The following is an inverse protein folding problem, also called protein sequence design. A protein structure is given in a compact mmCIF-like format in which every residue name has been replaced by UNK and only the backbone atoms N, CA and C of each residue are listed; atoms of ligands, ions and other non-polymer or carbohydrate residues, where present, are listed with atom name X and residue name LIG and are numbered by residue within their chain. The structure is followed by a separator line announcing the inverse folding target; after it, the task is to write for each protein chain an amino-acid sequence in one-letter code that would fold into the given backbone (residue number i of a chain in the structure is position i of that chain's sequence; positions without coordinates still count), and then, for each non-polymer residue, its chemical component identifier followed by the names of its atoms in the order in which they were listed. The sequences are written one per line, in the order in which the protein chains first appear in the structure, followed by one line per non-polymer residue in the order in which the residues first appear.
data_IF_814402267559
#
_entry.id   IF_814402267559
#
_cell.length_a   1.000
_cell.length_b   1.000
_cell.length_c   1.000
_cell.angle_alpha   90.00
_cell.angle_beta   90.00
_cell.angle_gamma   90.00
#
_symmetry.space_group_name_H-M   'P 1'
#
loop_
_entity.id
_entity.type
_entity.pdbx_description
1 polymer ?
#
# COMPACT_ATOMS: atom_id res chain seq x y z
N UNK A 1 6.48 -8.96 26.18
CA UNK A 1 6.80 -7.76 25.45
C UNK A 1 5.62 -7.53 24.32
N UNK A 2 5.15 -6.06 23.98
CA UNK A 2 4.50 -5.12 23.38
C UNK A 2 5.13 -4.71 22.38
N UNK A 3 4.77 -5.26 21.00
CA UNK A 3 5.43 -5.16 20.03
C UNK A 3 4.52 -4.53 18.63
N UNK A 4 5.01 -3.39 17.52
CA UNK A 4 3.87 -3.27 16.87
C UNK A 4 4.90 -3.61 15.35
N UNK A 5 4.85 -3.99 14.25
CA UNK A 5 4.79 -4.04 13.03
C UNK A 5 4.26 -2.88 11.96
N UNK A 6 4.98 -2.18 11.56
CA UNK A 6 4.44 -1.25 10.85
C UNK A 6 4.54 -0.53 10.22
N UNK A 7 5.22 -2.03 8.91
CA UNK A 7 5.39 -2.37 7.61
C UNK A 7 4.84 -3.95 7.24
N UNK A 8 3.85 -4.00 7.49
CA UNK A 8 3.32 -5.26 6.71
C UNK A 8 2.24 -5.04 5.95
N UNK A 9 2.38 -6.41 5.22
CA UNK A 9 1.24 -6.51 3.60
C UNK A 9 0.30 -6.95 4.16
N UNK A 10 -0.76 -6.38 3.89
CA UNK A 10 -2.18 -7.66 3.08
C UNK A 10 -3.25 -7.36 1.70
N UNK A 11 -3.73 -8.05 1.35
CA UNK A 11 -4.53 -7.36 0.27
C UNK A 11 -5.87 -8.08 0.21
N UNK A 12 -6.64 -7.17 0.44
CA UNK A 12 -8.22 -7.37 1.09
C UNK A 12 -8.88 -7.89 0.01
N UNK A 13 -9.44 -9.12 0.37
CA UNK A 13 -9.68 -9.87 -1.03
C UNK A 13 -10.86 -9.26 -1.75
N UNK A 14 -11.74 -8.58 -1.57
CA UNK A 14 -12.60 -7.75 -2.56
C UNK A 14 -11.88 -6.43 -2.79
N UNK A 15 -11.03 -6.09 -2.64
CA UNK A 15 -9.89 -5.06 -3.56
C UNK A 15 -9.20 -6.15 -4.35
N UNK A 16 -8.87 -7.26 -3.77
CA UNK A 16 -7.99 -8.00 -5.04
C UNK A 16 -9.13 -7.79 -6.33
N UNK A 17 -10.17 -8.86 -6.27
CA UNK A 17 -11.37 -9.22 -6.95
C UNK A 17 -11.22 -7.88 -8.13
N UNK A 18 -11.61 -6.38 -7.62
CA UNK A 18 -11.52 -5.27 -8.11
C UNK A 18 -10.43 -4.87 -8.85
N UNK A 19 -9.17 -4.85 -8.22
CA UNK A 19 -8.07 -5.11 -9.12
C UNK A 19 -7.98 -5.94 -10.18
N UNK A 20 -7.89 -7.32 -10.00
CA UNK A 20 -8.06 -8.69 -11.05
C UNK A 20 -8.63 -8.44 -12.23
N UNK A 21 -9.64 -7.57 -11.83
CA UNK A 21 -10.85 -7.51 -13.11
C UNK A 21 -10.20 -6.06 -14.00
N UNK A 22 -9.23 -5.67 -13.50
CA UNK A 22 -9.51 -3.86 -13.43
C UNK A 22 -8.20 -4.07 -14.30
N UNK A 23 -7.08 -4.82 -13.85
CA UNK A 23 -5.63 -4.58 -14.25
C UNK A 23 -5.38 -5.00 -15.28
N UNK A 24 -5.08 -4.80 -16.73
CA UNK A 24 -4.79 -5.23 -17.91
C UNK A 24 -3.92 -5.94 -17.58
N UNK A 25 -2.76 -5.77 -17.23
CA UNK A 25 -1.68 -6.92 -17.26
C UNK A 25 -1.29 -7.50 -15.68
N UNK A 26 -1.41 -8.26 -15.38
CA UNK A 26 -1.23 -8.88 -14.27
C UNK A 26 0.24 -9.02 -13.69
N UNK A 27 1.04 -8.38 -12.85
CA UNK A 27 2.20 -8.26 -12.96
C UNK A 27 2.14 -9.58 -11.95
N UNK A 28 3.52 -10.19 -11.84
CA UNK A 28 3.94 -11.16 -11.40
C UNK A 28 3.49 -11.18 -9.73
N UNK A 29 4.12 -10.00 -9.40
CA UNK A 29 3.92 -9.72 -7.76
C UNK A 29 2.62 -9.94 -6.97
N UNK A 30 1.69 -9.34 -7.85
CA UNK A 30 0.05 -8.86 -7.23
C UNK A 30 -0.15 -10.24 -7.72
N UNK A 31 -0.24 -11.60 -8.71
CA UNK A 31 -0.37 -12.79 -8.65
C UNK A 31 0.09 -13.31 -7.48
N UNK A 32 1.61 -13.54 -6.93
CA UNK A 32 2.10 -13.82 -6.01
C UNK A 32 1.36 -13.47 -4.56
N UNK A 33 1.20 -12.34 -4.78
CA UNK A 33 0.73 -11.69 -3.07
C UNK A 33 -0.73 -12.43 -3.01
N UNK A 34 -1.86 -12.84 -4.02
CA UNK A 34 -2.74 -13.33 -3.93
C UNK A 34 -2.76 -15.01 -3.49
N UNK A 35 -1.65 -15.68 -3.87
CA UNK A 35 -1.18 -16.93 -3.65
C UNK A 35 -0.74 -17.06 -2.31
N UNK A 36 -0.26 -15.88 -1.50
CA UNK A 36 0.19 -16.03 -0.20
C UNK A 36 -0.73 -16.19 1.16
N UNK A 37 -1.03 -16.85 1.57
CA UNK A 37 -1.97 -17.33 2.35
C UNK A 37 -2.14 -15.83 3.63
N UNK A 38 -1.11 -15.92 4.32
CA UNK A 38 -1.27 -15.12 5.06
C UNK A 38 -1.65 -13.29 4.47
N UNK A 39 -1.56 -12.94 3.17
CA UNK A 39 -1.70 -11.85 2.84
C UNK A 39 -3.12 -11.93 1.98
N UNK A 40 -3.46 -12.56 1.53
CA UNK A 40 -5.23 -13.11 0.74
C UNK A 40 -6.35 -13.28 1.97
N UNK A 41 -5.86 -14.38 2.46
CA UNK A 41 -7.01 -15.25 3.93
C UNK A 41 -6.80 -14.35 5.34
N UNK A 42 -7.67 -13.94 5.47
CA UNK A 42 -7.24 -12.81 7.24
C UNK A 42 -7.66 -14.35 8.16
N UNK A 43 -8.57 -15.15 7.97
CA UNK A 43 -8.13 -16.31 8.81
C UNK A 43 -6.71 -17.03 9.10
N UNK A 44 -6.07 -17.14 7.97
CA UNK A 44 -4.99 -17.84 7.79
C UNK A 44 -3.69 -16.75 8.50
N UNK A 45 -3.71 -15.63 8.48
CA UNK A 45 -2.96 -14.74 8.86
C UNK A 45 -3.56 -14.44 10.21
N UNK A 46 -4.83 -14.37 10.88
CA UNK A 46 -5.09 -14.44 12.35
C UNK A 46 -4.78 -15.69 13.02
N UNK A 47 -4.30 -16.59 12.71
CA UNK A 47 -4.46 -18.04 13.27
C UNK A 47 -2.82 -18.12 13.40
N UNK A 48 -1.93 -17.02 12.37
CA UNK A 48 -0.47 -17.02 12.80
C UNK A 48 -0.38 -16.40 14.13
N UNK A 49 -1.34 -14.98 13.90
CA UNK A 49 -0.70 -14.10 14.65
C UNK A 49 -1.20 -14.44 16.19
N UNK A 50 -1.99 -15.51 16.37
CA UNK A 50 -2.38 -15.99 17.43
C UNK A 50 -1.34 -16.66 18.84
N UNK A 51 -0.40 -16.89 17.48
CA UNK A 51 0.81 -17.40 17.89
C UNK A 51 1.69 -16.82 19.08
N UNK A 52 1.85 -14.84 18.80
CA UNK A 52 2.67 -14.20 18.86
C UNK A 52 2.13 -13.20 19.93
N UNK A 53 1.35 -13.60 21.09
CA UNK A 53 0.57 -12.41 22.33
C UNK A 53 1.79 -11.56 22.17
N UNK A 54 0.93 -10.16 22.27
CA UNK A 54 1.29 -8.85 22.43
C UNK A 54 1.85 -8.58 21.52
N UNK A 55 2.10 -9.15 20.13
CA UNK A 55 2.32 -8.32 18.44
C UNK A 55 1.38 -7.90 18.08
N UNK A 56 1.50 -6.72 17.44
CA UNK A 56 0.08 -6.25 16.68
C UNK A 56 0.81 -5.56 15.92
N UNK A 57 -0.05 -5.20 14.81
CA UNK A 57 0.06 -5.21 13.26
C UNK A 57 -0.36 -3.28 12.62
N UNK A 58 0.41 -2.89 11.79
CA UNK A 58 -0.77 -1.78 11.25
C UNK A 58 -0.26 -2.06 9.83
N UNK A 59 -1.09 -2.54 8.83
CA UNK A 59 -0.99 -3.40 7.49
C UNK A 59 -1.36 -2.12 6.56
N UNK A 60 -0.85 -2.59 5.53
CA UNK A 60 -0.80 -1.61 4.05
C UNK A 60 -1.17 -2.48 3.01
N UNK A 61 -1.84 -2.14 1.85
CA UNK A 61 -2.10 -3.02 1.20
C UNK A 61 -0.12 -3.37 0.49
N UNK A 62 -0.58 -4.27 -0.31
CA UNK A 62 0.62 -4.70 -0.92
C UNK A 62 0.82 -4.34 -2.23
N UNK A 63 1.86 -4.15 -2.45
CA UNK A 63 1.92 -3.66 -4.20
C UNK A 63 1.37 -4.39 -5.19
N UNK A 64 0.78 -4.30 -6.58
CA UNK A 64 1.67 -3.04 -7.04
C UNK A 64 0.72 -1.26 -6.24
N UNK A 65 1.35 -0.54 -6.52
CA UNK A 65 0.39 0.66 -6.30
C UNK A 65 -0.52 0.87 -7.84
N UNK A 66 -1.79 1.27 -6.95
CA UNK A 66 -2.56 1.44 -7.95
C UNK A 66 -2.46 2.31 -9.54
N UNK A 67 -1.40 2.99 -9.35
CA UNK A 67 -1.08 3.94 -10.52
C UNK A 67 -0.48 2.66 -11.68
N UNK A 68 0.03 2.02 -11.32
CA UNK A 68 0.66 0.69 -12.23
C UNK A 68 -0.13 0.34 -12.94
N UNK A 69 -1.51 0.26 -12.46
CA UNK A 69 -2.86 -0.04 -13.43
C UNK A 69 -4.06 1.01 -13.69
N UNK A 70 -3.95 1.46 -13.20
CA UNK A 70 -4.97 2.89 -13.28
C UNK A 70 -5.03 3.88 -13.40
N UNK A 71 -5.24 4.82 -14.61
CA UNK A 71 -5.29 6.48 -14.84
C UNK A 71 -5.37 7.25 -13.49
N UNK A 72 -5.39 8.13 -13.72
CA UNK A 72 -5.44 9.17 -12.88
C UNK A 72 -7.28 9.55 -12.43
N UNK A 73 -7.87 9.39 -13.59
CA UNK A 73 -9.52 9.33 -13.73
C UNK A 73 -10.17 8.08 -12.36
N UNK A 74 -9.51 6.91 -12.21
CA UNK A 74 -9.78 5.86 -11.99
C UNK A 74 -9.07 5.37 -10.55
N UNK A 75 -7.48 5.12 -10.67
CA UNK A 75 -7.11 5.27 -9.47
C UNK A 75 -7.64 5.85 -7.83
N UNK A 76 -8.38 7.01 -8.18
CA UNK A 76 -9.09 7.48 -6.91
C UNK A 76 -9.69 6.75 -5.90
N UNK A 77 -10.87 6.24 -7.39
CA UNK A 77 -11.99 5.07 -6.22
C UNK A 77 -11.21 3.69 -5.90
N UNK A 78 -10.25 3.26 -6.75
CA UNK A 78 -9.38 2.25 -6.80
C UNK A 78 -8.72 2.51 -5.09
N UNK A 79 -7.85 3.18 -4.78
CA UNK A 79 -7.48 3.55 -3.85
C UNK A 79 -8.35 3.75 -2.34
N UNK A 80 -9.66 4.29 -2.50
CA UNK A 80 -10.87 4.83 -1.53
C UNK A 80 -11.03 3.44 -1.01
N UNK A 81 -11.15 2.38 -2.23
CA UNK A 81 -12.24 1.41 -2.24
C UNK A 81 -10.83 0.25 -0.93
N UNK A 82 -9.54 0.44 -1.24
CA UNK A 82 -8.58 -0.73 -0.76
C UNK A 82 -8.68 0.01 0.73
N UNK A 83 -8.31 1.30 1.28
CA UNK A 83 -8.37 1.72 2.18
C UNK A 83 -10.00 1.33 3.36
N UNK A 84 -11.05 1.77 2.22
CA UNK A 84 -12.14 1.08 3.18
C UNK A 84 -12.11 -0.68 3.62
N UNK A 85 -11.67 -1.13 2.89
CA UNK A 85 -11.09 -2.92 3.14
C UNK A 85 -10.44 -3.26 4.15
N UNK A 86 -9.36 -2.42 4.04
CA UNK A 86 -8.37 -2.34 4.61
C UNK A 86 -9.12 -1.96 6.41
N UNK A 87 -9.35 -1.01 6.70
CA UNK A 87 -10.43 -0.57 7.63
C UNK A 87 -11.10 -1.33 8.07
N UNK A 88 -12.02 -2.02 7.30
CA UNK A 88 -12.78 -3.40 8.23
C UNK A 88 -12.37 -4.40 8.76
N UNK A 89 -10.90 -4.54 7.91
CA UNK A 89 -10.27 -5.53 8.30
C UNK A 89 -9.57 -5.27 9.52
N UNK A 90 -9.04 -4.32 9.72
CA UNK A 90 -8.35 -3.71 11.12
C UNK A 90 -9.67 -3.21 12.70
N UNK A 91 -10.45 -2.89 12.32
CA UNK A 91 -12.19 -2.73 12.97
C UNK A 91 -12.68 -4.22 13.49
N UNK A 92 -12.55 -5.42 12.51
CA UNK A 92 -13.03 -6.67 12.90
C UNK A 92 -12.19 -7.18 13.57
N UNK A 93 -10.84 -7.14 13.94
CA UNK A 93 -10.14 -7.61 14.31
C UNK A 93 -8.90 -6.69 15.42
N UNK A 94 -9.25 -6.37 16.28
CA UNK A 94 -8.74 -5.44 17.50
C UNK A 94 -7.30 -5.79 18.10
N UNK A 95 -7.67 -6.94 18.35
CA UNK A 95 -6.62 -7.95 19.09
C UNK A 95 -5.40 -8.21 18.16
N UNK A 96 -5.35 -7.71 16.71
CA UNK A 96 -4.29 -8.76 15.97
C UNK A 96 -3.89 -6.76 15.46
N UNK A 97 -4.72 -6.06 15.13
CA UNK A 97 -4.61 -5.31 14.67
C UNK A 97 -3.96 -3.70 15.55
N UNK A 98 -3.11 -2.42 15.25
CA UNK A 98 -3.44 -1.28 16.04
C UNK A 98 -4.18 0.07 15.11
N UNK A 99 -4.02 -0.29 14.06
CA UNK A 99 -4.38 0.25 12.71
C UNK A 99 -4.21 0.05 11.26
N UNK A 100 -4.37 1.07 10.46
CA UNK A 100 -3.87 0.95 8.86
C UNK A 100 -2.71 1.60 8.58
N UNK A 101 -2.02 1.72 7.51
CA UNK A 101 -1.56 2.64 6.83
C UNK A 101 -2.49 2.64 5.56
N UNK A 102 -2.59 4.06 5.11
CA UNK A 102 -3.43 4.08 3.46
C UNK A 102 -2.85 4.41 2.76
N UNK A 103 -3.20 3.62 1.59
CA UNK A 103 -2.73 4.15 0.34
C UNK A 103 -3.37 5.41 -0.17
N UNK A 104 -2.52 5.97 -1.10
CA UNK A 104 -3.26 6.99 -2.35
C UNK A 104 -3.28 6.90 -3.47
N UNK A 105 -3.74 7.87 -4.44
CA UNK A 105 -3.65 7.82 -5.54
C UNK A 105 -2.37 8.54 -6.63
N UNK A 106 -1.30 8.09 -6.24
CA UNK A 106 0.11 9.44 -6.07
C UNK A 106 -0.26 10.46 -7.35
N UNK A 107 -0.77 9.34 -8.62
CA UNK A 107 -0.92 10.07 -10.01
C UNK A 107 -2.34 11.22 -10.21
N UNK A 108 -2.81 11.15 -9.31
CA UNK A 108 -3.97 12.72 -8.99
C UNK A 108 -3.54 13.59 -7.87
N UNK A 109 -2.64 14.18 -7.73
CA UNK A 109 -2.23 15.00 -6.72
C UNK A 109 -3.68 15.65 -6.18
N UNK A 110 -4.68 16.02 -6.38
CA UNK A 110 -6.03 16.67 -5.86
C UNK A 110 -6.45 16.02 -5.21
N UNK A 111 -6.52 14.57 -6.01
CA UNK A 111 -7.66 12.82 -4.92
C UNK A 111 -6.61 12.87 -4.05
N UNK A 112 -5.34 12.80 -4.12
CA UNK A 112 -4.10 11.96 -3.02
C UNK A 112 -4.62 13.19 -1.70
N UNK A 113 -4.85 13.88 -2.10
CA UNK A 113 -4.72 15.00 -0.36
C UNK A 113 -6.12 15.15 -0.03
N UNK A 114 -7.43 14.90 -1.08
CA UNK A 114 -8.51 14.60 -0.33
C UNK A 114 -8.56 13.38 0.47
N UNK A 115 -7.57 12.19 -0.11
CA UNK A 115 -7.88 10.99 0.13
C UNK A 115 -6.88 11.02 1.62
N UNK A 116 -5.74 11.51 1.70
CA UNK A 116 -5.42 11.85 2.84
C UNK A 116 -5.87 12.30 4.05
N UNK A 117 -6.62 13.12 4.44
CA UNK A 117 -7.63 13.83 4.83
C UNK A 117 -8.90 12.71 5.16
N UNK A 118 -9.21 11.72 3.92
CA UNK A 118 -10.13 10.50 4.37
C UNK A 118 -9.98 9.81 5.38
N UNK A 119 -8.67 9.76 5.00
CA UNK A 119 -8.10 8.05 5.69
C UNK A 119 -7.13 8.98 6.83
N UNK A 120 -6.98 10.08 7.37
CA UNK A 120 -7.28 10.77 9.14
C UNK A 120 -8.28 10.36 9.11
N UNK A 121 -9.17 10.80 8.89
CA UNK A 121 -10.37 11.08 9.79
C UNK A 121 -11.06 9.22 9.82
N UNK A 122 -10.89 8.58 8.64
CA UNK A 122 -10.59 7.57 9.03
C UNK A 122 -9.97 6.40 10.19
N UNK A 123 -9.11 7.50 10.66
CA UNK A 123 -7.88 7.12 11.75
C UNK A 123 -6.86 5.81 11.22
N UNK A 124 -6.29 6.13 10.04
CA UNK A 124 -5.37 5.69 9.54
C UNK A 124 -3.83 6.59 10.33
N UNK A 125 -3.00 5.45 10.50
CA UNK A 125 -1.19 5.62 11.19
C UNK A 125 -1.12 6.45 10.75
N UNK A 126 -0.80 6.55 9.05
CA UNK A 126 -0.08 6.81 8.01
C UNK A 126 -0.13 7.16 6.67
N UNK A 127 0.45 7.26 5.48
CA UNK A 127 0.26 7.26 4.11
C UNK A 127 1.41 6.14 3.52
N UNK A 128 1.20 5.19 2.71
CA UNK A 128 2.26 4.60 1.96
C UNK A 128 1.97 5.90 0.56
N UNK A 129 3.42 5.53 0.01
CA UNK A 129 3.87 6.33 -1.13
C UNK A 129 4.87 5.23 -1.71
N UNK A 130 5.18 5.28 -3.13
CA UNK A 130 6.15 4.23 -3.64
C UNK A 130 7.16 4.97 -3.78
N UNK A 131 8.68 4.49 -4.62
CA UNK A 131 9.78 5.29 -4.80
C UNK A 131 10.34 6.30 -6.16
N UNK A 132 8.74 5.68 -6.85
CA UNK A 132 9.08 6.40 -7.97
C UNK A 132 7.20 6.02 -8.64
N UNK A 133 6.81 7.26 -8.99
CA UNK A 133 5.79 7.37 -10.07
C UNK A 133 5.75 6.86 -11.27
N UNK A 134 5.30 5.50 -12.07
CA UNK A 134 5.74 5.45 -13.30
C UNK A 134 7.08 5.92 -14.01
N UNK A 135 8.14 5.83 -13.48
CA UNK A 135 9.00 6.16 -13.24
C UNK A 135 9.57 7.69 -13.39
N UNK A 136 8.86 8.54 -13.03
CA UNK A 136 8.92 9.79 -12.22
C UNK A 136 9.13 10.09 -11.27
N UNK A 137 9.81 10.67 -10.09
CA UNK A 137 10.97 11.03 -9.44
C UNK A 137 9.62 11.62 -8.26
N UNK A 138 9.63 11.24 -7.21
CA UNK A 138 8.20 11.95 -6.37
C UNK A 138 8.60 13.08 -5.60
N UNK A 139 9.65 13.74 -5.67
CA UNK A 139 10.45 14.99 -5.06
C UNK A 139 10.08 16.18 -5.93
N UNK A 140 9.21 16.06 -7.25
CA UNK A 140 9.07 17.15 -7.92
C UNK A 140 8.10 18.25 -6.78
N UNK A 141 7.90 19.13 -7.66
CA UNK A 141 7.23 20.35 -7.11
C UNK A 141 5.82 20.25 -7.31
N UNK A 142 5.59 19.28 -8.23
CA UNK A 142 3.84 18.77 -8.06
C UNK A 142 3.29 18.25 -7.17
N UNK A 143 4.40 16.99 -6.46
CA UNK A 143 3.88 15.96 -5.69
C UNK A 143 3.80 16.95 -4.04
N UNK A 144 4.27 17.93 -4.28
CA UNK A 144 4.18 19.06 -2.66
C UNK A 144 3.51 19.15 -1.91
N UNK A 145 1.94 19.30 -2.82
CA UNK A 145 0.84 19.05 -1.72
C UNK A 145 0.06 17.81 -1.30
N UNK A 146 0.93 16.64 -1.64
CA UNK A 146 0.06 15.87 -1.24
C UNK A 146 1.35 15.69 0.11
N UNK A 147 2.62 16.42 0.03
CA UNK A 147 3.61 16.28 1.40
C UNK A 147 2.84 17.49 2.72
N UNK A 148 2.61 18.31 2.09
CA UNK A 148 2.07 19.12 3.10
C UNK A 148 0.84 19.44 3.32
N UNK A 149 0.20 17.99 2.77
CA UNK A 149 -1.46 17.22 3.45
C UNK A 149 -0.79 16.34 4.19
N UNK A 150 0.05 15.48 3.94
CA UNK A 150 0.19 14.56 5.42
C UNK A 150 1.18 15.60 6.56
N UNK A 151 1.69 16.04 6.31
CA UNK A 151 2.70 17.12 7.26
C UNK A 151 1.27 17.97 8.29
N UNK A 152 0.60 18.60 7.50
CA UNK A 152 -0.61 18.78 8.06
C UNK A 152 -1.82 18.65 9.06
N UNK A 153 -1.90 16.86 8.80
CA UNK A 153 -2.93 15.80 9.45
C UNK A 153 -2.09 15.40 9.94
N UNK A 154 -0.03 15.34 10.55
CA UNK A 154 0.44 14.43 11.06
C UNK A 154 0.39 13.10 10.65
N UNK A 155 0.73 12.97 9.85
CA UNK A 155 0.40 11.42 9.53
C UNK A 155 1.78 11.31 8.50
N UNK A 156 2.64 10.29 9.61
CA UNK A 156 3.95 9.58 8.64
C UNK A 156 3.62 9.09 7.25
N UNK A 157 5.11 9.44 6.26
CA UNK A 157 5.21 8.79 5.33
C UNK A 157 5.61 7.53 5.07
N UNK A 158 5.23 6.36 4.84
CA UNK A 158 5.86 5.27 4.73
C UNK A 158 5.96 4.97 3.17
N UNK A 159 7.89 4.71 2.72
CA UNK A 159 8.03 4.79 1.31
C UNK A 159 8.29 3.76 1.44
N UNK A 160 7.68 3.01 0.31
CA UNK A 160 7.55 0.80 0.08
C UNK A 160 8.73 1.41 -1.86
N UNK A 161 9.49 0.26 -1.65
CA UNK A 161 10.79 -0.01 -3.24
C UNK A 161 9.45 -0.65 -3.61
N UNK A 162 9.97 -0.06 -5.29
CA UNK A 162 9.09 0.01 -6.18
C UNK A 162 10.21 -0.60 -7.48
N UNK A 163 10.21 -2.16 -7.17
CA UNK A 163 11.57 -2.93 -7.97
C UNK A 163 10.95 -2.23 -9.93
N UNK A 164 11.44 -1.46 -10.83
CA UNK A 164 11.03 -1.42 -12.04
C UNK A 164 11.98 -1.78 -13.23
N UNK A 165 11.87 -1.70 -14.21
CA UNK A 165 12.70 -2.62 -15.70
C UNK A 165 13.39 -0.52 -15.93
N UNK A 166 12.40 0.08 -14.99
CA UNK A 166 12.96 1.71 -15.66
C UNK A 166 14.11 2.19 -14.55
N UNK A 167 14.31 1.62 -13.34
CA UNK A 167 15.39 2.17 -12.80
C UNK A 167 16.50 0.80 -12.68
N UNK A 168 17.46 0.64 -13.10
CA UNK A 168 18.43 -0.24 -13.12
C UNK A 168 18.94 -0.06 -11.70
N UNK A 169 19.58 -0.74 -10.88
CA UNK A 169 19.77 -0.81 -10.07
C UNK A 169 21.42 -0.16 -10.26
N UNK A 170 21.87 -0.86 -10.80
CA UNK A 170 23.21 -0.76 -11.40
C UNK A 170 23.18 -0.46 -13.12
N UNK A 171 23.44 1.18 -13.53
CA UNK A 171 23.85 1.70 -14.76
C UNK A 171 24.27 0.32 -15.97
N UNK A 172 24.82 -0.28 -15.69
CA UNK A 172 25.41 -1.27 -16.71
C UNK A 172 24.30 -2.76 -16.64
N UNK A 173 23.86 -2.90 -15.95
CA UNK A 173 22.85 -3.82 -15.75
C UNK A 173 21.59 -4.29 -16.71
N UNK A 174 21.28 -5.37 -17.24
CA UNK A 174 19.82 -4.97 -17.91
C UNK A 174 18.75 -5.20 -16.73
N UNK A 175 19.11 -6.39 -15.33
CA UNK A 175 18.20 -6.83 -14.38
C UNK A 175 18.95 -6.88 -13.50
N UNK A 176 18.33 -6.83 -11.90
CA UNK A 176 18.88 -7.22 -10.69
C UNK A 176 19.78 -8.78 -10.85
N UNK A 177 21.06 -8.74 -10.02
CA UNK A 177 21.93 -9.73 -9.94
C UNK A 177 21.09 -10.79 -9.09
N UNK A 178 20.43 -10.30 -8.17
CA UNK A 178 20.16 -10.77 -7.03
C UNK A 178 18.70 -11.28 -7.05
N UNK A 179 17.92 -10.75 -8.14
CA UNK A 179 16.64 -10.68 -8.04
C UNK A 179 15.59 -10.54 -6.80
N UNK A 180 16.27 -9.30 -5.92
CA UNK A 180 15.60 -9.12 -4.75
C UNK A 180 14.04 -8.55 -5.15
N UNK A 181 13.62 -9.30 -4.38
CA UNK A 181 11.51 -9.55 -4.11
C UNK A 181 11.33 -8.28 -3.49
N UNK A 182 11.30 -6.96 -4.51
CA UNK A 182 10.62 -5.67 -4.04
C UNK A 182 10.00 -4.87 -5.30
#
# INVERSE_FOLDING_TARGET
MKSIDVFCHLMPPEYAKICMAEAPNKSHMFVRALNVASMSNMDARNEVLKAFPGYKQIPNIVSPPVETFAGPDKSPRLAAIGNDEIKKIVEANPEFYEGFIAGIPFNNVKASVEEIKRAKDMGAKGIQIYTHMNGEAIDTEKYWPIYEACEKYDLPILIHPVGGQMVPEFPKENRSKYELWF
#
